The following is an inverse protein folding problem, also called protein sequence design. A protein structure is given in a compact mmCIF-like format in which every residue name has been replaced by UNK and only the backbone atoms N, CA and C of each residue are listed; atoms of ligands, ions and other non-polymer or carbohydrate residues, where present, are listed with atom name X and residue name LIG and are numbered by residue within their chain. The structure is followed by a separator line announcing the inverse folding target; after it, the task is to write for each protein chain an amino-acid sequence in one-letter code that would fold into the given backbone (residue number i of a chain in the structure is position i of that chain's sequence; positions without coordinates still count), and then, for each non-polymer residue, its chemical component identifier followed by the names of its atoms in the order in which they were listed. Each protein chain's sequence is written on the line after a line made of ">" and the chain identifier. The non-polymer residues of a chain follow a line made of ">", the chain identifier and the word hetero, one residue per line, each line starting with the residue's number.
data_IF_717870786423
#
_entry.id   IF_717870786423
#
_cell.length_a   1.000
_cell.length_b   1.000
_cell.length_c   1.000
_cell.angle_alpha   90.00
_cell.angle_beta   90.00
_cell.angle_gamma   90.00
#
_symmetry.space_group_name_H-M   'P 1'
#
loop_
_entity.id
_entity.type
_entity.pdbx_description
1 polymer ?
#
# COMPACT_ATOMS: atom_id res chain seq x y z
N UNK A 1 59.12 27.01 -39.97
CA UNK A 1 59.19 25.65 -38.81
C UNK A 1 59.09 26.69 -37.65
N UNK A 2 58.23 25.79 -36.80
CA UNK A 2 57.77 25.14 -35.39
C UNK A 2 57.07 26.80 -34.83
N UNK A 3 55.96 26.24 -34.16
CA UNK A 3 55.63 25.79 -33.28
C UNK A 3 55.00 26.58 -31.86
N UNK A 4 54.46 27.70 -31.19
CA UNK A 4 53.85 27.59 -30.20
C UNK A 4 52.53 27.74 -30.16
N UNK A 5 51.84 27.06 -30.13
CA UNK A 5 49.89 26.69 -29.54
C UNK A 5 50.58 26.98 -28.11
N UNK A 6 49.42 27.36 -27.70
CA UNK A 6 48.07 26.93 -26.04
C UNK A 6 48.07 28.24 -25.53
N UNK A 7 46.69 28.65 -26.05
CA UNK A 7 45.43 29.03 -24.83
C UNK A 7 44.12 28.70 -25.34
N UNK A 8 43.35 28.04 -24.13
CA UNK A 8 41.30 28.45 -24.34
C UNK A 8 41.23 26.95 -25.04
N UNK A 9 40.91 26.11 -23.90
CA UNK A 9 39.79 25.13 -24.14
C UNK A 9 38.74 26.20 -23.77
N UNK A 10 37.58 26.14 -24.54
CA UNK A 10 36.25 26.69 -24.35
C UNK A 10 35.38 25.28 -23.96
N UNK A 11 35.07 24.55 -22.79
CA UNK A 11 34.27 23.68 -22.33
C UNK A 11 32.77 24.01 -22.67
N UNK A 12 32.47 23.91 -23.96
CA UNK A 12 31.16 23.93 -23.66
C UNK A 12 30.71 22.84 -23.09
N UNK A 13 29.69 23.03 -22.39
CA UNK A 13 28.92 22.32 -21.45
C UNK A 13 27.70 22.04 -22.22
N UNK A 14 27.53 21.19 -23.25
CA UNK A 14 26.53 20.32 -24.00
C UNK A 14 25.39 20.05 -22.51
N UNK A 15 24.71 20.44 -21.94
CA UNK A 15 23.66 19.52 -21.23
C UNK A 15 22.95 19.05 -21.97
N UNK A 16 22.98 18.03 -22.24
CA UNK A 16 22.27 16.85 -22.99
C UNK A 16 21.06 17.13 -21.97
N UNK A 17 19.72 17.72 -21.85
CA UNK A 17 18.98 17.10 -21.07
C UNK A 17 18.03 15.73 -21.60
N UNK A 18 19.07 14.91 -21.19
CA UNK A 18 17.94 13.43 -20.89
C UNK A 18 16.58 13.97 -20.58
N UNK A 19 15.89 14.31 -21.04
CA UNK A 19 14.51 13.97 -20.74
C UNK A 19 14.90 12.55 -20.29
N UNK A 20 14.14 12.59 -18.95
CA UNK A 20 13.94 10.91 -18.69
C UNK A 20 12.50 10.98 -19.51
N UNK A 21 12.95 10.39 -20.53
CA UNK A 21 11.14 9.65 -21.37
C UNK A 21 11.29 8.73 -20.53
N UNK A 22 9.97 8.12 -19.62
CA UNK A 22 9.53 6.88 -18.82
C UNK A 22 9.66 5.90 -20.23
N UNK A 23 10.59 5.47 -20.38
CA UNK A 23 10.53 3.55 -21.32
C UNK A 23 10.04 3.42 -20.12
N UNK A 24 8.65 3.32 -20.41
CA UNK A 24 7.64 1.94 -19.84
C UNK A 24 8.16 0.49 -20.56
N UNK A 25 9.39 -0.07 -20.53
CA UNK A 25 10.04 -1.10 -21.46
C UNK A 25 9.75 -2.45 -20.46
N UNK A 26 8.49 -2.62 -21.24
CA UNK A 26 8.73 -4.44 -21.46
C UNK A 26 8.18 -5.39 -20.23
N UNK A 27 7.48 -6.53 -20.58
CA UNK A 27 7.22 -7.08 -19.61
C UNK A 27 7.94 -7.86 -18.40
N UNK A 28 7.80 -7.19 -17.27
CA UNK A 28 8.03 -7.86 -16.32
C UNK A 28 7.03 -8.32 -15.36
N UNK A 29 7.25 -9.58 -15.25
CA UNK A 29 6.20 -10.30 -14.23
C UNK A 29 6.24 -9.76 -12.62
N UNK A 30 5.77 -8.30 -12.86
CA UNK A 30 4.82 -8.41 -11.57
C UNK A 30 3.34 -8.73 -11.72
N UNK A 31 3.37 -9.62 -10.63
CA UNK A 31 2.22 -10.66 -10.49
C UNK A 31 1.02 -9.25 -10.60
N UNK A 32 0.32 -9.78 -11.48
CA UNK A 32 -0.71 -8.55 -12.01
C UNK A 32 -1.79 -8.18 -10.64
N UNK A 33 -1.65 -7.26 -10.29
CA UNK A 33 -2.46 -6.82 -9.18
C UNK A 33 -4.14 -7.21 -9.69
N UNK A 34 -4.67 -8.33 -9.66
CA UNK A 34 -6.18 -9.10 -10.43
C UNK A 34 -7.15 -7.80 -10.58
N UNK A 35 -7.19 -6.86 -9.56
CA UNK A 35 -7.86 -5.74 -9.28
C UNK A 35 -7.37 -4.85 -8.89
N UNK A 36 -7.81 -3.50 -9.37
CA UNK A 36 -7.39 -1.80 -8.29
C UNK A 36 -8.47 -1.22 -7.35
N UNK A 37 -9.59 -2.09 -7.98
CA UNK A 37 -10.54 -1.59 -6.76
C UNK A 37 -11.26 -2.63 -6.49
N UNK A 38 -11.80 -2.73 -5.07
CA UNK A 38 -12.48 -4.08 -5.19
C UNK A 38 -13.65 -3.64 -3.59
N UNK A 39 -14.21 -4.45 -3.64
CA UNK A 39 -15.18 -4.10 -1.83
C UNK A 39 -14.81 -5.42 -0.92
N UNK A 40 -14.55 -5.51 0.42
CA UNK A 40 -14.26 -6.04 1.10
C UNK A 40 -15.35 -6.44 1.85
N UNK A 41 -15.61 -7.87 2.20
CA UNK A 41 -16.53 -8.15 3.38
C UNK A 41 -15.57 -9.46 4.16
N UNK A 42 -15.65 -9.05 5.47
CA UNK A 42 -14.51 -10.28 6.30
C UNK A 42 -13.93 -9.19 7.36
N UNK A 43 -12.76 -9.27 7.88
CA UNK A 43 -12.50 -9.18 8.59
C UNK A 43 -10.65 -8.49 8.12
N UNK A 44 -10.54 -7.01 8.19
CA UNK A 44 -8.93 -6.66 8.20
C UNK A 44 -8.06 -6.19 9.35
N UNK A 45 -7.13 -5.74 8.97
CA UNK A 45 -6.34 -5.14 10.19
C UNK A 45 -4.43 -4.46 9.93
N UNK A 46 -4.14 -4.25 10.56
CA UNK A 46 -2.70 -4.36 10.64
C UNK A 46 -1.59 -5.66 10.55
N UNK A 47 -0.80 -5.77 9.83
CA UNK A 47 0.18 -6.86 9.64
C UNK A 47 0.36 -8.00 10.74
N UNK A 48 1.01 -7.27 12.15
CA UNK A 48 0.93 -8.02 13.16
C UNK A 48 -0.48 -8.40 13.47
N UNK A 49 -1.59 -7.77 14.26
CA UNK A 49 -2.92 -7.72 14.45
C UNK A 49 -3.47 -8.59 13.60
N UNK A 50 -3.55 -8.98 12.48
CA UNK A 50 -4.51 -9.61 11.68
C UNK A 50 -4.15 -10.97 11.32
N UNK A 51 -2.34 -11.30 11.83
CA UNK A 51 -1.58 -12.39 11.88
C UNK A 51 -2.02 -13.25 12.97
N UNK A 52 -2.30 -12.38 14.21
CA UNK A 52 -2.65 -12.76 15.25
C UNK A 52 -4.01 -13.55 15.47
N UNK A 53 -4.85 -12.65 15.10
CA UNK A 53 -6.44 -12.76 14.61
C UNK A 53 -6.43 -14.23 13.97
N UNK A 54 -5.97 -14.61 12.73
CA UNK A 54 -5.78 -15.92 12.25
C UNK A 54 -5.55 -16.71 12.70
N UNK A 55 -4.63 -16.39 13.81
CA UNK A 55 -3.83 -17.87 14.68
C UNK A 55 -5.03 -17.88 15.47
N UNK A 56 -5.77 -16.83 15.87
CA UNK A 56 -6.57 -17.30 17.60
C UNK A 56 -7.50 -18.05 16.91
N UNK A 57 -7.71 -19.20 18.02
CA UNK A 57 -8.91 -20.31 17.29
C UNK A 57 -10.47 -19.78 16.63
N UNK A 58 -11.31 -20.44 16.19
CA UNK A 58 -12.12 -19.74 15.71
C UNK A 58 -13.20 -19.20 16.19
N UNK A 59 -13.62 -19.86 17.17
CA UNK A 59 -14.44 -19.95 18.59
C UNK A 59 -14.12 -18.67 19.24
N UNK A 60 -12.78 -18.18 19.58
CA UNK A 60 -12.17 -17.05 20.08
C UNK A 60 -11.96 -16.05 19.25
N UNK A 61 -11.82 -15.76 18.18
CA UNK A 61 -11.92 -14.74 16.89
C UNK A 61 -12.71 -13.87 16.89
N UNK A 62 -14.04 -14.11 17.60
CA UNK A 62 -15.04 -12.98 17.62
C UNK A 62 -14.81 -11.77 18.26
N UNK A 63 -14.10 -12.49 19.71
CA UNK A 63 -13.81 -11.64 21.37
C UNK A 63 -12.74 -11.03 20.87
N UNK A 64 -11.83 -11.74 20.17
CA UNK A 64 -10.41 -11.36 19.47
C UNK A 64 -10.49 -10.05 18.74
N UNK A 65 -11.73 -9.81 18.05
CA UNK A 65 -12.01 -8.63 17.44
C UNK A 65 -12.75 -8.06 17.83
N UNK A 66 -13.55 -8.14 19.05
CA UNK A 66 -14.28 -7.00 20.00
C UNK A 66 -12.92 -6.20 20.83
N UNK A 67 -11.98 -7.04 21.34
CA UNK A 67 -11.00 -6.62 22.25
C UNK A 67 -9.70 -5.62 21.78
N UNK A 68 -9.21 -5.96 20.32
CA UNK A 68 -8.32 -5.39 19.55
C UNK A 68 -8.99 -4.89 18.51
N UNK A 69 -10.01 -3.15 18.94
CA UNK A 69 -10.47 -2.68 17.83
C UNK A 69 -9.11 -1.76 17.41
N UNK A 70 -9.54 -1.83 15.83
CA UNK A 70 -8.19 -0.92 15.47
C UNK A 70 -8.09 0.61 15.34
N UNK A 71 -6.88 0.63 15.98
CA UNK A 71 -6.37 1.90 16.39
C UNK A 71 -5.58 2.89 15.36
N UNK A 72 -5.08 3.95 15.30
CA UNK A 72 -3.97 4.44 14.36
C UNK A 72 -3.59 5.48 15.29
N UNK A 73 -2.26 5.98 14.89
CA UNK A 73 -2.13 7.80 14.89
C UNK A 73 -2.21 8.16 14.15
N UNK A 74 -2.95 9.49 14.25
CA UNK A 74 -3.32 10.53 12.92
C UNK A 74 -2.28 12.00 13.13
N UNK A 75 -1.07 12.35 12.30
CA UNK A 75 -0.75 12.93 11.90
C UNK A 75 -1.53 14.11 12.29
N UNK A 76 -0.87 15.66 12.20
CA UNK A 76 -1.39 16.52 11.77
C UNK A 76 -2.28 17.07 10.67
N UNK A 77 -1.44 16.52 9.53
CA UNK A 77 -1.98 16.43 7.89
C UNK A 77 -2.81 15.19 7.90
N UNK A 78 -3.72 15.20 8.72
CA UNK A 78 -4.76 13.71 8.53
C UNK A 78 -4.30 12.68 7.95
N UNK A 79 -2.65 11.84 8.07
CA UNK A 79 -2.60 10.84 7.79
C UNK A 79 -2.65 9.83 8.95
N UNK A 80 -3.30 8.74 8.97
CA UNK A 80 -3.28 7.44 9.47
C UNK A 80 -1.95 6.57 9.36
N UNK A 81 -1.17 6.19 10.53
CA UNK A 81 -0.19 5.66 10.94
C UNK A 81 -0.04 4.80 11.82
N UNK A 82 0.93 3.79 11.72
CA UNK A 82 1.71 3.04 13.15
C UNK A 82 -0.10 2.17 13.54
N UNK A 83 -0.85 2.06 12.87
CA UNK A 83 -2.37 1.13 12.84
C UNK A 83 -1.64 -0.84 13.91
N UNK A 84 -2.68 -0.42 14.97
CA UNK A 84 -2.91 -1.63 15.76
C UNK A 84 -4.34 -2.20 15.48
N UNK A 85 -4.53 -3.36 15.47
CA UNK A 85 -5.78 -4.12 15.77
C UNK A 85 -6.26 -4.79 14.70
N UNK A 86 -7.67 -4.76 14.77
CA UNK A 86 -8.30 -4.87 13.46
C UNK A 86 -10.14 -4.42 13.74
N UNK A 87 -10.83 -5.03 12.48
CA UNK A 87 -11.48 -3.96 12.09
C UNK A 87 -12.54 -4.85 10.73
N UNK A 88 -13.90 -4.88 11.23
CA UNK A 88 -15.29 -5.57 10.29
C UNK A 88 -14.96 -4.52 9.13
N UNK A 89 -14.65 -4.88 8.03
CA UNK A 89 -15.20 -4.41 6.44
C UNK A 89 -16.72 -5.34 6.13
N UNK A 90 -17.59 -4.82 5.98
CA UNK A 90 -18.94 -4.58 5.55
C UNK A 90 -19.29 -4.35 3.83
N UNK A 91 -18.14 -5.20 2.95
CA UNK A 91 -18.98 -4.23 2.05
C UNK A 91 -18.53 -2.92 1.10
N UNK A 92 -16.97 -2.72 2.28
CA UNK A 92 -16.03 -1.50 2.06
C UNK A 92 -15.34 -2.05 0.65
N UNK A 93 -15.50 -0.26 0.46
CA UNK A 93 -15.21 -0.14 -1.14
C UNK A 93 -13.46 0.09 -0.65
N UNK A 94 -12.63 -0.69 -1.14
CA UNK A 94 -10.92 -0.89 -1.18
C UNK A 94 -10.35 -0.23 -2.58
N UNK A 95 -9.48 0.23 -2.41
CA UNK A 95 -7.99 0.04 -3.27
C UNK A 95 -6.97 -0.50 -3.04
N UNK A 96 -7.18 -1.85 -4.14
CA UNK A 96 -5.78 -2.70 -4.24
C UNK A 96 -4.50 -1.88 -3.78
N UNK A 97 -3.83 -2.35 -2.72
CA UNK A 97 -2.23 -1.54 -2.39
C UNK A 97 -0.82 -2.66 -3.10
N UNK A 98 -0.61 -4.04 -2.64
CA UNK A 98 -0.36 -4.74 -3.11
C UNK A 98 -0.66 -6.17 -2.85
N UNK A 99 0.19 -7.50 -3.24
CA UNK A 99 -0.15 -8.67 -3.07
C UNK A 99 1.00 -9.23 -1.72
N UNK A 100 0.46 -9.46 -0.61
CA UNK A 100 1.38 -10.10 0.34
C UNK A 100 1.72 -11.42 0.02
N UNK A 101 1.24 -11.97 0.02
CA UNK A 101 0.94 -13.89 0.02
C UNK A 101 0.34 -14.64 -1.00
N UNK A 102 0.24 -15.81 -1.00
CA UNK A 102 -1.10 -16.51 -1.58
C UNK A 102 -2.76 -16.16 -1.14
N UNK A 103 -2.69 -15.94 0.42
CA UNK A 103 -3.90 -15.85 1.04
C UNK A 103 -4.15 -14.85 1.53
N UNK A 104 -3.01 -13.57 1.52
CA UNK A 104 -3.15 -12.45 2.03
C UNK A 104 -2.93 -10.84 1.28
N UNK A 105 -3.90 -9.55 1.10
CA UNK A 105 -3.04 -8.62 0.61
C UNK A 105 -3.15 -7.69 1.22
N UNK A 106 -2.52 -6.44 0.71
CA UNK A 106 -2.84 -5.13 1.58
C UNK A 106 -3.72 -4.41 0.51
N UNK A 107 -4.99 -3.82 1.31
CA UNK A 107 -5.64 -2.75 0.36
C UNK A 107 -5.77 -1.32 1.31
N UNK A 108 -6.44 -0.50 0.49
CA UNK A 108 -6.42 1.27 1.25
C UNK A 108 -8.09 1.01 1.77
N UNK A 109 -8.32 0.68 2.59
CA UNK A 109 -9.61 0.73 3.27
C UNK A 109 -9.81 2.18 3.94
N UNK A 110 -11.22 2.87 3.66
CA UNK A 110 -11.75 3.98 4.81
C UNK A 110 -11.94 3.55 6.00
N UNK A 111 -11.78 3.48 7.26
CA UNK A 111 -11.59 2.98 8.33
C UNK A 111 -12.20 4.18 9.52
N UNK A 112 -13.24 3.97 10.69
CA UNK A 112 -13.87 4.82 11.86
C UNK A 112 -12.82 4.80 12.52
N UNK A 113 -12.19 5.50 13.21
CA UNK A 113 -11.52 5.67 14.02
C UNK A 113 -12.19 7.53 15.03
N UNK A 114 -11.83 7.48 16.34
CA UNK A 114 -11.85 8.27 17.38
C UNK A 114 -12.43 9.82 16.51
N UNK A 115 -11.24 10.20 16.04
CA UNK A 115 -10.81 11.34 15.29
C UNK A 115 -11.47 11.53 14.14
N UNK A 116 -12.65 11.03 13.48
CA UNK A 116 -13.35 10.41 12.12
C UNK A 116 -12.78 9.58 11.44
N UNK A 117 -12.84 9.72 9.89
CA UNK A 117 -12.93 8.52 8.88
C UNK A 117 -11.70 8.15 8.20
N UNK A 118 -11.18 7.96 8.23
CA UNK A 118 -9.20 8.06 7.37
C UNK A 118 -8.69 6.98 6.53
N UNK A 119 -7.97 6.93 5.31
CA UNK A 119 -7.96 5.80 4.72
C UNK A 119 -6.84 5.27 5.19
N UNK A 120 -6.29 3.89 6.08
CA UNK A 120 -5.50 3.21 6.33
C UNK A 120 -5.33 1.88 5.12
N UNK A 121 -3.98 1.69 5.26
CA UNK A 121 -3.73 0.15 4.62
C UNK A 121 -3.73 -0.72 5.81
N UNK A 122 -4.68 -1.89 5.71
CA UNK A 122 -5.20 -2.89 6.22
C UNK A 122 -4.72 -4.28 5.30
N UNK A 123 -4.35 -5.18 6.07
CA UNK A 123 -3.94 -6.33 5.80
C UNK A 123 -5.87 -6.95 5.70
N UNK A 124 -6.21 -7.68 4.05
CA UNK A 124 -7.66 -8.49 4.74
C UNK A 124 -6.83 -10.19 3.38
N UNK A 125 -7.63 -10.87 3.70
CA UNK A 125 -8.10 -12.01 3.35
C UNK A 125 -8.34 -12.02 1.80
N UNK A 126 -8.05 -12.46 0.64
CA UNK A 126 -7.66 -12.45 -1.06
C UNK A 126 -9.32 -12.76 -0.99
N UNK A 127 -9.59 -14.22 -0.31
CA UNK A 127 -11.47 -14.68 0.07
C UNK A 127 -12.30 -13.96 -0.50
N UNK A 128 -11.77 -12.84 0.81
CA UNK A 128 -12.84 -11.92 1.43
C UNK A 128 -13.29 -10.39 0.28
N UNK A 129 -12.03 -10.46 -0.57
CA UNK A 129 -11.83 -9.48 -1.39
C UNK A 129 -13.01 -9.52 -3.22
N UNK A 130 -14.12 -9.33 -3.36
CA UNK A 130 -14.46 -8.93 -4.67
C UNK A 130 -14.17 -7.95 -5.12
N UNK A 131 -13.84 -8.10 -6.78
CA UNK A 131 -13.32 -6.79 -7.41
C UNK A 131 -14.55 -6.74 -8.38
N UNK A 132 -14.24 -5.03 -8.54
CA UNK A 132 -15.05 -3.96 -9.52
C UNK A 132 -15.28 -4.61 -10.79
N UNK A 133 -16.03 -5.25 -11.09
CA UNK A 133 -16.08 -4.96 -12.94
C UNK A 133 -15.57 -4.32 -14.15
#
# INVERSE_FOLDING_TARGET
>A
MRYLLASTLAAVIAATSTAAIGQTSGGSDTPKLECAIGYVTGVGGSAPSFREYLATPDRDRYRYLADHPIQCKISDEGRASACIGVTSLRHEKVSVYDDIDNATMAVVARVELDQGTYPVIIVVRKQDVQCEE
#
